data_IF_446906902264
#
_entry.id   IF_446906902264
#
_cell.length_a   1.000
_cell.length_b   1.000
_cell.length_c   1.000
_cell.angle_alpha   90.00
_cell.angle_beta   90.00
_cell.angle_gamma   90.00
#
_symmetry.space_group_name_H-M   'P 1'
#
loop_
_entity.id
_entity.type
_entity.pdbx_description
1 polymer ?
#
# COMPACT_ATOMS: atom_id res chain seq x y z
N UNK A 1 6.44 10.44 5.36
CA UNK A 1 5.53 9.82 5.69
C UNK A 1 4.56 11.29 6.40
N UNK A 2 5.33 12.62 6.93
CA UNK A 2 4.42 13.60 7.56
C UNK A 2 3.19 14.08 6.90
N UNK A 3 2.42 13.87 5.36
CA UNK A 3 2.14 14.02 4.13
C UNK A 3 0.73 13.21 4.06
N UNK A 4 0.85 12.26 4.86
CA UNK A 4 -0.69 11.21 4.36
C UNK A 4 -1.56 11.45 5.46
N UNK A 5 -2.84 11.77 5.06
CA UNK A 5 -3.94 11.55 6.09
C UNK A 5 -3.48 10.91 7.56
N UNK A 6 -3.71 11.63 8.76
CA UNK A 6 -3.58 11.00 9.87
C UNK A 6 -4.50 9.16 10.08
N UNK A 7 -5.96 9.29 9.48
CA UNK A 7 -6.70 7.76 9.25
C UNK A 7 -5.87 7.11 8.55
N UNK A 8 -5.31 7.30 6.99
CA UNK A 8 -4.78 6.64 6.18
C UNK A 8 -3.03 5.59 6.62
N UNK A 9 -2.70 6.59 7.48
CA UNK A 9 -1.42 6.12 8.59
C UNK A 9 -1.65 5.34 9.69
N UNK A 10 -2.87 5.52 10.27
CA UNK A 10 -3.45 4.72 11.49
C UNK A 10 -4.26 2.81 10.89
N UNK A 11 -4.66 3.06 9.55
CA UNK A 11 -4.54 1.76 8.62
C UNK A 11 -3.62 1.16 8.17
N UNK A 12 -2.64 1.04 8.29
CA UNK A 12 -0.89 0.93 7.58
C UNK A 12 -0.61 0.49 9.20
N UNK A 13 -0.07 -0.74 8.99
CA UNK A 13 1.02 -0.76 9.63
C UNK A 13 2.32 0.04 9.65
N UNK A 14 3.14 0.00 10.58
CA UNK A 14 4.61 0.89 10.71
C UNK A 14 5.43 0.62 9.11
N UNK A 15 5.40 1.68 8.70
CA UNK A 15 6.28 1.83 7.55
C UNK A 15 7.23 2.76 7.34
N UNK A 16 8.51 2.70 6.71
CA UNK A 16 9.39 2.99 6.28
C UNK A 16 9.53 4.27 5.52
N UNK A 17 9.94 5.58 5.74
CA UNK A 17 9.98 6.58 4.89
C UNK A 17 10.54 6.21 3.17
N UNK A 18 10.77 6.51 2.30
CA UNK A 18 11.16 6.65 1.04
C UNK A 18 13.06 6.48 1.21
N UNK A 19 13.65 4.95 0.61
CA UNK A 19 14.67 5.07 0.93
C UNK A 19 15.67 4.37 2.16
N UNK A 20 14.30 4.76 3.24
CA UNK A 20 14.47 4.46 4.66
C UNK A 20 15.34 3.07 4.65
N UNK A 21 15.52 2.91 6.07
CA UNK A 21 16.17 1.36 5.97
C UNK A 21 14.83 -0.02 6.73
N UNK A 22 14.45 -1.16 6.28
CA UNK A 22 13.18 -1.31 6.17
C UNK A 22 13.86 -3.12 6.63
N UNK A 23 12.82 -4.42 7.41
CA UNK A 23 12.63 -5.30 7.05
C UNK A 23 12.65 -6.08 5.41
N UNK A 24 13.37 -5.88 4.84
CA UNK A 24 13.07 -6.60 3.80
C UNK A 24 12.62 -7.99 3.13
N UNK A 25 13.22 -9.05 4.28
CA UNK A 25 13.25 -10.54 4.82
C UNK A 25 12.80 -11.12 5.76
N UNK A 26 12.44 -12.01 5.98
CA UNK A 26 12.55 -12.70 7.48
C UNK A 26 13.01 -13.25 7.99
N UNK A 27 14.88 -12.81 7.71
CA UNK A 27 15.77 -12.67 8.35
C UNK A 27 16.18 -11.00 9.01
N UNK A 28 15.67 -10.53 9.92
CA UNK A 28 15.40 -9.64 10.83
C UNK A 28 17.16 -9.98 11.88
N UNK A 29 17.71 -8.60 11.21
CA UNK A 29 18.94 -7.88 12.09
C UNK A 29 18.44 -6.77 12.99
N UNK A 30 17.77 -6.13 12.54
CA UNK A 30 16.82 -4.84 13.43
C UNK A 30 15.30 -4.88 13.80
N UNK A 31 14.78 -5.98 14.98
CA UNK A 31 13.33 -5.85 15.18
C UNK A 31 12.87 -4.53 15.41
N UNK A 32 13.01 -3.10 15.49
CA UNK A 32 12.67 -1.90 15.76
C UNK A 32 12.19 -1.18 14.15
N UNK A 33 12.90 -2.25 13.20
CA UNK A 33 12.58 -1.65 11.60
C UNK A 33 11.23 -2.48 11.22
N UNK A 34 10.25 -1.61 10.49
CA UNK A 34 9.36 -1.93 10.00
C UNK A 34 9.69 -2.94 8.57
N UNK A 35 8.59 -3.95 8.16
CA UNK A 35 8.58 -4.92 7.41
C UNK A 35 8.30 -3.98 5.74
N UNK A 36 7.55 -2.62 5.81
CA UNK A 36 7.29 -2.07 5.05
C UNK A 36 7.87 -0.23 4.67
N UNK A 37 7.95 -0.24 3.50
CA UNK A 37 9.07 1.08 2.90
C UNK A 37 7.87 1.58 2.05
N UNK A 38 7.64 2.89 2.12
CA UNK A 38 6.78 4.00 1.07
C UNK A 38 7.69 3.96 -0.31
N UNK A 39 6.95 3.53 -1.19
CA UNK A 39 7.23 4.04 -2.49
C UNK A 39 6.71 5.69 -3.24
N UNK A 40 5.38 5.54 -2.80
CA UNK A 40 4.79 6.69 -3.25
C UNK A 40 3.43 6.82 -2.62
N UNK A 41 2.95 7.84 -2.66
CA UNK A 41 1.35 7.81 -2.31
C UNK A 41 0.72 9.38 -3.22
N UNK A 42 -0.68 9.23 -3.19
CA UNK A 42 -1.27 10.33 -3.57
C UNK A 42 -2.54 10.19 -3.74
N UNK A 43 -3.42 11.35 -4.27
CA UNK A 43 -5.19 11.18 -4.01
C UNK A 43 -5.05 11.70 -5.60
N UNK A 44 -6.88 11.51 -5.68
CA UNK A 44 -7.53 12.23 -6.45
C UNK A 44 -9.07 11.59 -5.72
N UNK A 45 -9.31 13.52 -5.43
CA UNK A 45 -10.60 13.83 -4.61
C UNK A 45 -10.47 13.01 -3.18
N UNK A 46 -11.21 12.12 -2.33
CA UNK A 46 -11.31 11.40 -1.42
C UNK A 46 -10.53 10.14 -1.65
N UNK A 47 -9.93 9.69 -2.80
CA UNK A 47 -9.87 8.57 -2.90
C UNK A 47 -7.80 8.14 -2.77
N UNK A 48 -7.58 7.87 -1.84
CA UNK A 48 -6.41 7.52 -1.66
C UNK A 48 -5.18 6.74 -2.14
N UNK A 49 -4.37 6.98 -2.82
CA UNK A 49 -3.46 5.80 -2.93
C UNK A 49 -2.07 5.33 -2.63
N UNK A 50 -1.57 4.49 -1.39
CA UNK A 50 -0.32 4.28 -1.03
C UNK A 50 0.20 3.25 -1.57
N UNK A 51 1.58 3.11 -2.32
CA UNK A 51 2.36 2.03 -2.69
C UNK A 51 3.36 1.75 -1.95
N UNK A 52 3.93 0.48 -1.57
CA UNK A 52 4.93 0.32 -0.70
C UNK A 52 5.78 -1.26 -1.08
N UNK A 53 6.87 -1.12 -0.46
CA UNK A 53 7.39 -2.64 -0.61
C UNK A 53 6.80 -3.44 0.67
N UNK A 54 6.87 -5.02 0.34
CA UNK A 54 6.28 -5.86 1.24
C UNK A 54 7.72 -6.52 1.92
N UNK A 55 8.12 -6.81 2.96
CA UNK A 55 9.00 -7.76 2.97
C UNK A 55 8.64 -9.09 3.88
N UNK A 56 9.45 -9.67 4.43
CA UNK A 56 8.79 -10.97 5.35
C UNK A 56 9.29 -12.36 4.28
N UNK A 57 8.20 -13.12 4.58
CA UNK A 57 8.23 -14.76 3.91
C UNK A 57 8.04 -14.46 2.07
N UNK A 58 7.57 -13.31 1.79
CA UNK A 58 8.28 -12.58 0.18
C UNK A 58 8.26 -11.43 0.51
N UNK A 59 9.19 -10.79 -0.61
CA UNK A 59 9.20 -9.58 -1.13
C UNK A 59 8.30 -9.20 -2.49
N UNK A 60 7.45 -8.44 -2.13
CA UNK A 60 6.43 -7.89 -2.80
C UNK A 60 6.17 -6.39 -2.79
N UNK A 61 5.50 -5.77 -3.88
CA UNK A 61 5.10 -4.82 -4.18
C UNK A 61 3.72 -4.43 -4.09
N UNK A 62 3.03 -3.67 -3.21
CA UNK A 62 1.55 -3.74 -2.31
C UNK A 62 0.84 -2.09 -2.99
N UNK A 63 -0.08 -2.16 -3.67
CA UNK A 63 -0.54 -0.76 -3.11
C UNK A 63 -2.08 -0.95 -2.63
N UNK A 64 -2.23 0.12 -2.00
CA UNK A 64 -3.58 -0.05 -1.32
C UNK A 64 -4.27 1.46 -1.85
N UNK A 65 -5.70 1.42 -1.97
CA UNK A 65 -6.22 2.63 -2.36
C UNK A 65 -7.41 2.84 -1.05
N UNK A 66 -8.08 3.12 -0.74
CA UNK A 66 -8.99 4.26 -0.12
C UNK A 66 -9.43 5.72 -0.24
N UNK A 67 -10.65 5.33 0.14
CA UNK A 67 -11.96 6.58 0.12
C UNK A 67 -11.62 6.70 1.89
N UNK A 68 -10.79 8.06 1.79
CA UNK A 68 -10.99 8.70 2.93
C UNK A 68 -11.81 9.84 2.98
N UNK A 69 -13.38 10.15 3.98
CA UNK A 69 -14.03 10.95 3.62
C UNK A 69 -14.06 11.83 5.11
N UNK A 70 -14.16 13.14 5.27
CA UNK A 70 -13.86 13.46 6.62
C UNK A 70 -15.06 13.38 7.49
N UNK A 71 -14.53 12.65 9.21
CA UNK A 71 -15.77 12.47 9.92
C UNK A 71 -16.55 11.03 9.11
N UNK A 72 -16.32 10.23 8.03
CA UNK A 72 -16.55 9.18 7.56
C UNK A 72 -15.28 7.59 8.38
N UNK A 73 -15.91 6.26 8.34
CA UNK A 73 -14.85 5.32 8.69
C UNK A 73 -14.13 5.45 7.07
N UNK A 74 -12.68 4.86 6.81
CA UNK A 74 -12.27 4.85 5.90
C UNK A 74 -12.49 3.56 5.30
N UNK A 75 -13.12 3.50 3.97
CA UNK A 75 -13.23 2.29 3.25
C UNK A 75 -12.17 2.06 2.11
N UNK A 76 -12.17 0.72 2.26
CA UNK A 76 -10.67 0.26 1.29
C UNK A 76 -11.22 -0.10 -0.38
N UNK A 77 -11.04 0.70 -1.38
CA UNK A 77 -11.34 0.42 -2.07
C UNK A 77 -10.44 -1.18 -3.11
N UNK A 78 -9.25 -0.74 -2.64
CA UNK A 78 -8.36 -2.09 -2.93
C UNK A 78 -7.66 -2.29 -2.30
N UNK A 79 -6.87 -3.73 -2.34
CA UNK A 79 -5.58 -3.73 -1.22
C UNK A 79 -4.77 -5.52 -2.08
N UNK A 80 -3.82 -4.48 -2.89
CA UNK A 80 -3.43 -6.25 -4.09
C UNK A 80 -2.00 -5.58 -4.04
N UNK A 81 -1.37 -7.19 -3.96
CA UNK A 81 -0.29 -7.23 -3.77
C UNK A 81 0.59 -7.18 -5.51
N UNK A 82 1.79 -7.05 -5.97
CA UNK A 82 2.18 -7.23 -7.21
C UNK A 82 3.67 -8.11 -6.96
N UNK A 83 4.79 -8.61 -7.83
CA UNK A 83 6.00 -9.16 -8.30
C UNK A 83 6.54 -8.11 -9.35
N UNK A 84 5.75 -6.97 -9.92
CA UNK A 84 5.79 -6.77 -11.36
C UNK A 84 5.46 -4.97 -11.07
N UNK A 85 5.84 -4.27 -12.13
CA UNK A 85 5.15 -2.94 -12.80
C UNK A 85 4.07 -2.46 -12.74
N UNK A 86 3.11 -3.54 -11.57
CA UNK A 86 1.79 -3.61 -12.00
C UNK A 86 1.00 -2.42 -11.19
N UNK A 87 1.34 -1.37 -10.22
CA UNK A 87 1.33 -0.38 -9.50
C UNK A 87 0.39 0.43 -10.29
N UNK A 88 0.82 1.09 -11.30
CA UNK A 88 -0.24 1.67 -12.00
C UNK A 88 -1.40 1.42 -12.15
N UNK A 89 -1.09 0.35 -13.11
CA UNK A 89 -2.65 -0.15 -13.61
C UNK A 89 -3.45 -0.45 -12.93
N UNK A 90 -3.12 -0.86 -11.63
CA UNK A 90 -3.87 -1.94 -10.52
C UNK A 90 -4.64 -0.08 -10.05
N UNK A 91 -4.26 0.67 -9.77
CA UNK A 91 -4.54 1.98 -9.53
C UNK A 91 -5.48 2.69 -10.23
N UNK A 92 -4.87 2.95 -11.33
CA UNK A 92 -6.07 3.11 -12.32
C UNK A 92 -7.09 2.65 -12.25
N UNK A 93 -7.23 1.29 -12.29
CA UNK A 93 -8.23 0.36 -12.68
C UNK A 93 -9.08 0.27 -11.50
N UNK A 94 -8.88 1.10 -10.02
CA UNK A 94 -9.50 1.63 -9.33
C UNK A 94 -10.24 2.31 -9.68
N UNK A 95 -9.00 3.76 -10.10
CA UNK A 95 -10.05 4.88 -9.93
C UNK A 95 -11.34 4.97 -11.33
N UNK A 96 -10.97 3.88 -11.73
CA UNK A 96 -11.88 3.85 -12.87
C UNK A 96 -13.00 3.01 -12.52
N UNK A 97 -13.25 2.23 -11.15
CA UNK A 97 -14.23 1.62 -10.70
C UNK A 97 -14.27 0.17 -10.96
N UNK A 98 -12.94 -0.59 -11.71
CA UNK A 98 -13.15 -1.69 -12.73
C UNK A 98 -12.25 -3.11 -12.22
N UNK A 99 -11.92 -2.78 -10.54
CA UNK A 99 -11.41 -3.66 -9.76
C UNK A 99 -12.43 -3.89 -8.60
N UNK A 100 -12.70 -4.76 -8.21
CA UNK A 100 -11.78 -6.46 -9.18
C UNK A 100 -12.98 -6.52 -9.75
N UNK A 101 -12.43 -7.81 -11.23
CA UNK A 101 -11.28 -8.58 -10.83
C UNK A 101 -9.77 -7.58 -11.48
N UNK A 102 -8.92 -8.12 -10.22
CA UNK A 102 -7.77 -7.81 -10.78
C UNK A 102 -6.82 -7.93 -11.27
N UNK A 103 -5.72 -6.99 -12.01
CA UNK A 103 -4.98 -7.09 -13.35
C UNK A 103 -4.33 -8.74 -13.43
N UNK A 104 -3.73 -8.89 -14.38
CA UNK A 104 -3.36 -10.26 -14.46
C UNK A 104 -1.94 -10.23 -13.57
N UNK A 105 -1.13 -10.62 -12.87
CA UNK A 105 -0.38 -10.66 -12.31
C UNK A 105 -0.38 -9.64 -10.90
N UNK A 106 -1.31 -9.30 -10.62
CA UNK A 106 -1.51 -8.83 -8.71
C UNK A 106 -2.42 -9.86 -8.38
N UNK A 107 -2.76 -9.70 -7.38
CA UNK A 107 -3.81 -11.01 -6.27
C UNK A 107 -3.85 -9.75 -5.26
N UNK A 108 -5.28 -10.32 -4.45
CA UNK A 108 -6.04 -9.51 -3.32
C UNK A 108 -4.88 -10.04 -1.80
N UNK A 109 -4.04 -9.05 -1.40
CA UNK A 109 -3.15 -9.17 -0.08
C UNK A 109 -3.84 -9.39 0.93
N UNK A 110 -3.76 -10.44 1.52
CA UNK A 110 -3.95 -10.31 3.19
C UNK A 110 -3.39 -9.46 4.28
N UNK A 111 -3.98 -8.43 4.44
CA UNK A 111 -3.11 -7.46 5.42
C UNK A 111 -3.04 -5.97 4.44
N UNK A 112 -2.57 -5.25 5.46
CA UNK A 112 -2.04 -4.02 4.83
C UNK A 112 -0.83 -4.39 5.38
#
# INVERSE_FOLDING_TARGET
MRELPPALLQMLPPIADVGEPFNSTDSVEDPALPFRRLIRAGHRDADWFVWYEHGGLGYFWQAVVAHVESGAPISTLANAGTVSDLLCALTDAVFAGKVPPYPPGTWAAFGY
#
